data_IF_863739334671
#
_entry.id   IF_863739334671
#
_cell.length_a   1.000
_cell.length_b   1.000
_cell.length_c   1.000
_cell.angle_alpha   90.00
_cell.angle_beta   90.00
_cell.angle_gamma   90.00
#
_symmetry.space_group_name_H-M   'P 1'
#
loop_
_entity.id
_entity.type
_entity.pdbx_description
1 polymer ?
#
# COMPACT_ATOMS: atom_id res chain seq x y z
N UNK A 1 -13.04 -4.50 -17.30
CA UNK A 1 -12.11 -5.51 -17.33
C UNK A 1 -12.55 -7.08 -16.98
N UNK A 2 -12.51 -6.96 -15.62
CA UNK A 2 -12.68 -7.77 -14.46
C UNK A 2 -14.73 -8.60 -14.84
N UNK A 3 -15.38 -7.93 -14.91
CA UNK A 3 -16.50 -8.09 -15.18
C UNK A 3 -16.87 -8.79 -16.62
N UNK A 4 -16.23 -8.18 -17.44
CA UNK A 4 -15.82 -9.03 -19.05
C UNK A 4 -15.42 -10.24 -18.78
N UNK A 5 -14.18 -10.46 -18.42
CA UNK A 5 -13.60 -11.74 -17.74
C UNK A 5 -14.39 -12.81 -17.62
N UNK A 6 -15.17 -12.84 -15.89
CA UNK A 6 -15.72 -13.42 -15.42
C UNK A 6 -17.29 -13.46 -15.19
N UNK A 7 -17.80 -13.05 -17.02
CA UNK A 7 -19.44 -13.13 -17.12
C UNK A 7 -19.60 -11.91 -15.97
N UNK A 8 -19.70 -11.29 -15.27
CA UNK A 8 -20.16 -10.45 -14.30
C UNK A 8 -20.24 -11.18 -12.60
N UNK A 9 -19.55 -12.18 -12.53
CA UNK A 9 -19.15 -12.89 -11.11
C UNK A 9 -17.85 -12.75 -10.29
N UNK A 10 -18.22 -12.68 -9.23
CA UNK A 10 -17.02 -12.19 -8.44
C UNK A 10 -16.83 -10.30 -8.07
N UNK A 11 -16.02 -10.25 -7.05
CA UNK A 11 -14.93 -9.12 -6.90
C UNK A 11 -16.18 -8.38 -6.74
N UNK A 12 -17.65 -8.66 -6.09
CA UNK A 12 -18.72 -7.32 -5.62
C UNK A 12 -18.17 -6.55 -4.31
N UNK A 13 -16.77 -6.23 -3.67
CA UNK A 13 -16.39 -5.32 -3.30
C UNK A 13 -15.55 -4.73 -3.89
N UNK A 14 -15.43 -4.66 -5.43
CA UNK A 14 -14.16 -4.41 -5.93
C UNK A 14 -15.32 -2.66 -6.55
N UNK A 15 -15.14 -1.94 -6.52
CA UNK A 15 -15.77 -0.17 -6.69
C UNK A 15 -15.19 0.49 -6.88
N UNK A 16 -15.43 1.46 -8.12
CA UNK A 16 -14.84 2.44 -8.32
C UNK A 16 -14.44 3.30 -7.45
N UNK A 17 -13.04 3.81 -7.60
CA UNK A 17 -12.59 5.00 -7.31
C UNK A 17 -13.19 6.19 -6.85
N UNK A 18 -13.14 7.10 -5.75
CA UNK A 18 -13.45 8.25 -5.90
C UNK A 18 -12.81 9.42 -4.99
N UNK A 19 -12.07 10.43 -5.61
CA UNK A 19 -11.47 11.31 -5.25
C UNK A 19 -11.51 11.78 -3.98
N UNK A 20 -10.53 12.04 -2.75
CA UNK A 20 -10.56 12.32 -1.89
C UNK A 20 -9.50 13.45 -1.50
N UNK A 21 -9.95 14.23 -0.52
CA UNK A 21 -8.89 15.33 -0.16
C UNK A 21 -9.25 16.72 -1.26
N UNK A 22 -10.15 16.71 -2.01
CA UNK A 22 -10.16 17.86 -2.99
C UNK A 22 -9.11 17.73 -3.65
N UNK A 23 -8.88 16.61 -4.21
CA UNK A 23 -7.91 16.25 -5.56
C UNK A 23 -6.42 15.77 -5.36
N UNK A 24 -6.11 15.77 -3.27
CA UNK A 24 -4.91 14.95 -3.14
C UNK A 24 -4.80 13.65 -3.12
N UNK A 25 -5.99 12.82 -3.17
CA UNK A 25 -5.98 11.42 -3.93
C UNK A 25 -6.96 11.49 -4.90
N UNK A 26 -6.65 11.45 -6.57
CA UNK A 26 -7.26 10.87 -7.27
C UNK A 26 -7.46 9.94 -7.55
N UNK A 27 -8.76 9.76 -8.15
CA UNK A 27 -9.77 8.44 -8.40
C UNK A 27 -9.13 7.63 -9.76
N UNK A 28 -7.56 7.19 -9.92
CA UNK A 28 -6.93 7.14 -10.84
C UNK A 28 -7.46 5.58 -11.44
N UNK A 29 -7.91 4.87 -12.48
CA UNK A 29 -8.32 3.65 -12.63
C UNK A 29 -7.36 3.00 -13.79
N UNK A 30 -7.19 2.41 -13.55
CA UNK A 30 -6.71 1.54 -14.48
C UNK A 30 -6.95 -0.12 -14.57
N UNK A 31 -6.87 -1.01 -15.79
CA UNK A 31 -7.58 -1.90 -16.03
C UNK A 31 -6.65 -3.30 -15.62
N UNK A 32 -5.73 -3.39 -15.35
CA UNK A 32 -4.23 -4.28 -14.82
C UNK A 32 -3.85 -3.69 -14.34
N UNK A 33 -3.05 -4.09 -13.43
CA UNK A 33 -2.14 -3.98 -12.58
C UNK A 33 -1.18 -5.28 -12.32
N UNK A 34 0.23 -5.14 -12.73
CA UNK A 34 1.26 -6.13 -13.23
C UNK A 34 2.43 -6.15 -11.68
N UNK A 35 2.17 -6.43 -10.75
CA UNK A 35 3.10 -6.02 -9.60
C UNK A 35 4.15 -7.40 -9.32
N UNK A 36 5.49 -7.27 -10.08
CA UNK A 36 6.94 -7.57 -10.23
C UNK A 36 7.97 -7.68 -9.02
N UNK A 37 7.84 -8.82 -8.11
CA UNK A 37 9.03 -9.01 -7.13
C UNK A 37 10.04 -9.66 -7.59
N UNK A 38 11.24 -9.02 -7.67
CA UNK A 38 12.49 -10.34 -6.99
C UNK A 38 13.93 -9.77 -6.35
N UNK A 39 14.86 -10.05 -6.28
CA UNK A 39 15.82 -9.58 -5.63
C UNK A 39 16.85 -9.25 -7.11
N UNK A 40 16.40 -9.19 -7.78
CA UNK A 40 17.35 -8.65 -9.12
C UNK A 40 16.29 -7.63 -9.77
N UNK A 41 17.28 -6.61 -10.27
CA UNK A 41 16.77 -6.07 -11.33
C UNK A 41 16.67 -6.24 -12.80
N UNK A 42 17.18 -6.81 -13.14
CA UNK A 42 17.48 -7.60 -14.15
C UNK A 42 16.14 -8.50 -14.83
N UNK A 43 16.07 -9.62 -13.34
CA UNK A 43 14.65 -10.30 -13.76
C UNK A 43 13.15 -9.50 -13.77
N UNK A 44 13.31 -8.52 -12.54
CA UNK A 44 12.05 -7.61 -13.14
C UNK A 44 11.78 -6.95 -14.34
N UNK A 45 13.19 -6.32 -14.76
CA UNK A 45 13.26 -5.84 -16.48
C UNK A 45 12.30 -7.39 -17.69
N UNK A 46 13.21 -8.45 -17.19
CA UNK A 46 12.66 -9.77 -18.04
C UNK A 46 11.42 -10.03 -18.12
N UNK A 47 11.19 -9.97 -16.95
CA UNK A 47 9.58 -10.57 -16.59
C UNK A 47 8.48 -9.14 -17.05
N UNK A 48 9.35 -8.67 -16.99
CA UNK A 48 7.82 -6.98 -17.34
C UNK A 48 7.98 -7.18 -19.11
N UNK A 49 8.90 -7.14 -19.66
CA UNK A 49 9.00 -7.69 -21.31
C UNK A 49 8.34 -8.50 -21.28
N UNK A 50 8.40 -9.60 -21.39
CA UNK A 50 7.51 -10.87 -20.98
C UNK A 50 6.17 -10.82 -21.13
N UNK A 51 6.04 -9.89 -19.79
CA UNK A 51 4.30 -9.47 -19.75
C UNK A 51 3.65 -8.55 -21.29
N UNK A 52 4.76 -7.97 -21.22
CA UNK A 52 4.18 -6.95 -22.71
C UNK A 52 4.10 -7.45 -23.55
N UNK A 53 5.12 -8.47 -24.03
CA UNK A 53 5.07 -9.14 -24.86
C UNK A 53 3.98 -10.45 -25.11
N UNK A 54 3.85 -10.79 -24.35
CA UNK A 54 2.30 -12.06 -23.85
C UNK A 54 1.16 -11.05 -24.26
N UNK A 55 0.81 -9.82 -24.12
CA UNK A 55 0.01 -8.97 -24.04
C UNK A 55 -0.64 -8.46 -25.41
N UNK A 56 0.61 -8.43 -25.96
CA UNK A 56 0.98 -7.66 -27.79
C UNK A 56 0.06 -6.06 -27.81
N UNK A 57 -0.74 -5.77 -28.57
CA UNK A 57 -1.49 -5.15 -28.86
C UNK A 57 -2.48 -4.59 -27.99
N UNK A 58 -2.95 -6.41 -27.05
CA UNK A 58 -4.12 -6.03 -26.27
C UNK A 58 -3.93 -4.88 -24.99
N UNK A 59 -3.39 -4.33 -24.63
CA UNK A 59 -2.86 -3.23 -23.83
C UNK A 59 -1.95 -2.34 -24.30
N UNK A 60 -2.14 -0.46 -23.22
CA UNK A 60 -1.48 0.36 -23.64
C UNK A 60 -0.77 0.39 -22.11
N UNK A 61 0.63 0.34 -21.87
CA UNK A 61 0.90 0.93 -20.70
C UNK A 61 0.63 2.09 -20.31
N UNK A 62 0.21 2.56 -19.46
CA UNK A 62 -0.42 4.06 -18.94
C UNK A 62 0.90 4.41 -17.85
N UNK A 63 1.44 3.46 -16.49
CA UNK A 63 2.19 3.21 -15.70
C UNK A 63 3.28 2.48 -15.44
N UNK A 64 4.53 2.92 -15.39
CA UNK A 64 5.33 1.92 -14.97
C UNK A 64 6.62 2.74 -14.04
N UNK A 65 6.34 1.64 -12.78
CA UNK A 65 6.85 2.17 -11.65
C UNK A 65 8.09 1.53 -11.22
N UNK A 66 9.45 1.96 -11.02
CA UNK A 66 10.28 1.11 -10.62
C UNK A 66 10.42 1.62 -8.98
N UNK A 67 10.55 0.66 -8.31
CA UNK A 67 10.59 -0.04 -6.73
C UNK A 67 11.84 0.19 -6.16
N UNK A 68 12.37 0.04 -5.12
CA UNK A 68 13.64 -0.76 -4.66
C UNK A 68 12.64 -0.91 -3.01
N UNK A 69 13.45 -2.05 -2.74
CA UNK A 69 13.57 -2.18 -0.77
C UNK A 69 14.88 -1.46 0.02
N UNK A 70 14.35 -0.62 0.83
CA UNK A 70 15.74 0.45 1.31
C UNK A 70 16.03 0.35 2.80
N UNK A 71 16.83 0.46 3.54
CA UNK A 71 17.23 -0.13 4.52
C UNK A 71 16.48 -0.63 5.69
N UNK A 72 16.52 -1.59 5.94
CA UNK A 72 16.03 -2.25 7.20
C UNK A 72 14.81 -1.99 6.85
N UNK A 73 13.99 -2.18 5.91
CA UNK A 73 12.65 -2.02 5.54
C UNK A 73 11.59 -0.41 6.39
N UNK A 74 12.40 0.38 5.80
CA UNK A 74 11.97 1.75 6.24
C UNK A 74 11.31 1.94 4.65
N UNK A 75 10.47 3.21 5.10
CA UNK A 75 10.12 4.14 3.74
C UNK A 75 10.96 5.25 4.27
N UNK A 76 10.48 6.10 3.03
CA UNK A 76 11.88 7.07 2.09
C UNK A 76 11.82 8.32 3.54
N UNK A 77 11.04 8.30 4.30
CA UNK A 77 10.87 9.69 5.92
C UNK A 77 11.93 8.69 6.44
N UNK A 78 11.82 7.74 6.33
CA UNK A 78 13.12 6.48 7.51
C UNK A 78 12.70 6.37 8.46
N UNK A 79 11.49 6.33 8.34
CA UNK A 79 9.97 4.78 9.36
C UNK A 79 10.15 3.93 9.31
N UNK A 80 10.18 3.05 10.03
CA UNK A 80 9.87 1.51 9.90
C UNK A 80 8.22 1.44 8.97
N UNK A 81 8.40 0.48 7.68
CA UNK A 81 7.28 0.50 7.10
C UNK A 81 6.50 -0.72 7.44
N UNK A 82 5.63 -1.19 7.18
CA UNK A 82 4.64 -2.33 7.99
C UNK A 82 4.83 -3.09 9.13
N UNK A 83 4.60 -1.97 10.16
CA UNK A 83 4.90 -2.56 11.51
C UNK A 83 3.68 -3.18 12.25
N UNK A 84 2.28 -2.41 11.46
CA UNK A 84 0.69 -3.57 11.72
C UNK A 84 0.76 -4.35 11.02
N UNK A 85 1.73 -5.12 9.83
CA UNK A 85 1.28 -6.32 9.06
C UNK A 85 1.61 -7.25 10.06
N UNK A 86 0.50 -8.31 9.64
CA UNK A 86 0.04 -9.81 10.42
C UNK A 86 1.59 -10.42 10.09
N UNK A 87 1.98 -11.41 11.45
CA UNK A 87 2.87 -11.36 11.87
C UNK A 87 3.03 -13.02 10.95
N UNK A 88 3.80 -13.66 10.63
CA UNK A 88 3.63 -15.56 10.43
C UNK A 88 2.45 -15.70 9.16
N UNK A 89 2.67 -16.44 8.18
CA UNK A 89 2.19 -17.17 6.96
C UNK A 89 0.78 -17.05 7.10
N UNK A 90 0.39 -17.61 7.90
CA UNK A 90 -1.04 -18.64 8.37
C UNK A 90 -1.79 -16.95 8.89
N UNK A 91 -1.19 -15.92 9.48
CA UNK A 91 -2.02 -15.09 9.75
C UNK A 91 -2.11 -14.04 8.60
N UNK A 92 -1.14 -14.34 8.05
CA UNK A 92 -1.19 -13.49 6.68
C UNK A 92 -2.26 -13.52 5.62
N UNK A 93 -2.38 -15.22 5.25
CA UNK A 93 -3.26 -15.66 4.63
C UNK A 93 -4.53 -15.29 4.61
N UNK A 94 -4.86 -15.58 6.10
CA UNK A 94 -6.39 -15.38 6.67
C UNK A 94 -6.49 -14.00 6.61
N UNK A 95 -5.75 -13.09 6.88
CA UNK A 95 -6.14 -11.26 6.50
C UNK A 95 -6.30 -11.17 5.61
N UNK A 96 -5.44 -11.80 4.18
CA UNK A 96 -5.39 -11.23 3.06
C UNK A 96 -6.28 -11.94 2.11
N UNK A 97 -6.29 -13.39 2.18
CA UNK A 97 -6.79 -13.80 1.13
C UNK A 97 -8.58 -14.44 1.36
N UNK A 98 -9.25 -14.28 0.27
CA UNK A 98 -10.61 -14.39 0.67
C UNK A 98 -11.02 -16.05 0.87
N UNK A 99 -11.78 -16.14 1.78
CA UNK A 99 -11.50 -17.60 2.25
C UNK A 99 -12.78 -18.49 1.34
N UNK A 100 -13.81 -17.80 1.32
CA UNK A 100 -14.95 -18.40 0.33
C UNK A 100 -15.58 -17.70 -0.73
N UNK A 101 -16.42 -18.44 -0.92
CA UNK A 101 -17.33 -17.67 -2.36
C UNK A 101 -16.44 -18.12 -3.78
N UNK A 102 -16.94 -17.05 -4.78
CA UNK A 102 -16.44 -16.96 -5.92
C UNK A 102 -15.00 -17.07 -5.95
N UNK A 103 -14.75 -15.57 -5.22
CA UNK A 103 -13.43 -15.02 -5.24
C UNK A 103 -12.13 -16.12 -4.16
N UNK A 104 -12.94 -16.87 -3.51
CA UNK A 104 -12.01 -17.68 -2.78
C UNK A 104 -10.62 -18.39 -3.18
N UNK A 105 -9.71 -17.46 -2.65
CA UNK A 105 -8.24 -17.64 -3.14
C UNK A 105 -7.23 -16.14 -3.64
N UNK A 106 -8.32 -15.39 -3.95
CA UNK A 106 -7.86 -14.06 -4.86
C UNK A 106 -7.86 -13.16 -3.53
N UNK A 107 -7.13 -12.23 -3.97
CA UNK A 107 -7.25 -10.87 -2.37
C UNK A 107 -7.34 -10.10 -3.23
N UNK A 108 -8.46 -8.66 -2.32
CA UNK A 108 -8.02 -7.38 -2.81
C UNK A 108 -6.85 -6.55 -3.03
N UNK A 109 -6.19 -5.74 -3.78
CA UNK A 109 -5.33 -4.87 -3.67
C UNK A 109 -5.69 -3.63 -3.84
N UNK A 110 -4.92 -2.79 -2.91
CA UNK A 110 -5.21 -0.99 -2.71
C UNK A 110 -3.95 -0.88 -2.89
N UNK A 111 -3.62 0.18 -3.97
CA UNK A 111 -2.48 0.47 -4.39
C UNK A 111 -2.13 2.23 -4.39
N UNK A 112 -1.33 3.24 -3.96
CA UNK A 112 -1.13 4.56 -3.52
C UNK A 112 -0.53 4.99 -3.90
N UNK A 113 0.29 6.09 -4.92
CA UNK A 113 1.25 6.24 -5.19
C UNK A 113 1.65 7.75 -4.53
N UNK A 114 2.83 7.97 -3.99
CA UNK A 114 3.30 9.16 -2.87
C UNK A 114 4.50 9.98 -3.42
N UNK A 115 4.25 11.22 -3.90
CA UNK A 115 5.14 12.04 -3.97
C UNK A 115 5.76 12.38 -2.35
N UNK A 116 6.82 11.92 -2.04
CA UNK A 116 7.15 12.49 -0.75
C UNK A 116 8.04 13.89 -0.54
N UNK A 117 7.89 14.91 0.35
CA UNK A 117 8.16 15.83 0.24
C UNK A 117 9.80 16.25 1.02
N UNK A 118 10.96 15.20 0.35
CA UNK A 118 11.91 15.04 1.22
C UNK A 118 12.15 16.50 1.30
N UNK A 119 12.76 17.38 0.56
CA UNK A 119 13.25 18.47 1.20
C UNK A 119 12.79 18.76 2.28
N UNK A 120 11.46 19.61 3.00
CA UNK A 120 10.90 19.54 3.90
C UNK A 120 11.11 18.79 4.99
N UNK A 121 10.69 17.37 4.98
CA UNK A 121 11.04 16.27 5.69
C UNK A 121 12.35 16.60 6.58
N UNK A 122 13.52 16.70 5.56
CA UNK A 122 14.78 17.00 6.23
C UNK A 122 14.82 18.23 6.70
N UNK A 123 14.03 19.12 6.49
CA UNK A 123 14.48 20.44 7.13
C UNK A 123 13.57 20.05 9.16
N UNK A 124 12.90 19.41 9.17
CA UNK A 124 12.32 19.35 10.62
C UNK A 124 12.95 18.19 11.43
N UNK A 125 12.92 18.52 12.79
CA UNK A 125 13.46 17.68 13.69
C UNK A 125 13.71 16.91 13.96
N UNK A 126 14.16 15.93 14.37
CA UNK A 126 13.68 13.82 14.48
C UNK A 126 12.42 14.17 15.07
N UNK A 127 12.59 14.89 16.25
CA UNK A 127 11.03 14.88 17.33
C UNK A 127 10.15 15.55 16.41
N UNK A 128 9.61 16.21 15.38
CA UNK A 128 8.66 17.18 14.91
C UNK A 128 8.33 15.80 13.97
N UNK A 129 9.34 14.78 13.38
CA UNK A 129 9.45 14.10 12.22
C UNK A 129 8.18 13.23 13.22
N UNK A 130 8.79 12.53 14.12
CA UNK A 130 8.30 12.07 15.24
C UNK A 130 6.69 11.97 15.23
N UNK A 131 6.44 13.58 15.96
CA UNK A 131 5.33 13.41 16.21
C UNK A 131 4.37 13.41 15.29
N UNK A 132 4.45 14.20 13.98
CA UNK A 132 3.91 13.94 12.65
C UNK A 132 3.56 12.49 12.39
N UNK A 133 4.37 11.40 12.60
CA UNK A 133 4.12 10.13 12.22
C UNK A 133 3.21 9.31 13.51
N UNK A 134 3.31 9.94 14.74
CA UNK A 134 3.12 9.27 16.28
C UNK A 134 4.32 8.07 16.18
N UNK A 135 5.08 7.69 16.05
CA UNK A 135 6.44 6.84 16.25
C UNK A 135 7.92 7.32 16.72
N UNK A 136 8.15 6.81 17.80
CA UNK A 136 9.99 7.22 17.31
C UNK A 136 10.76 7.00 16.23
N UNK A 137 11.57 6.90 15.38
CA UNK A 137 12.18 6.96 14.68
C UNK A 137 13.17 5.70 14.46
N UNK A 138 13.81 6.15 15.34
CA UNK A 138 14.87 4.99 15.61
C UNK A 138 14.38 3.49 16.29
N UNK A 139 13.79 3.64 17.19
CA UNK A 139 13.23 1.85 17.87
C UNK A 139 12.01 1.87 17.75
N UNK A 140 11.49 2.45 16.51
CA UNK A 140 9.76 2.49 16.11
C UNK A 140 8.84 2.19 17.17
N UNK A 141 9.39 2.83 18.15
CA UNK A 141 8.04 2.86 19.49
C UNK A 141 7.14 3.66 18.84
N UNK A 142 5.70 3.48 19.46
CA UNK A 142 4.52 4.04 19.82
C UNK A 142 4.62 4.74 20.39
N UNK A 143 4.39 6.57 20.40
CA UNK A 143 4.00 7.46 21.14
C UNK A 143 2.90 7.82 21.98
N UNK A 144 3.11 6.79 23.07
CA UNK A 144 1.71 6.97 24.08
C UNK A 144 1.19 8.13 24.81
N UNK A 145 -0.45 7.49 24.52
CA UNK A 145 -1.31 8.69 25.66
C UNK A 145 -0.88 9.89 25.06
N UNK A 146 -1.37 11.27 25.78
CA UNK A 146 -1.46 12.25 25.59
C UNK A 146 -0.01 12.94 24.77
N UNK A 147 0.99 12.61 25.02
CA UNK A 147 1.82 12.65 24.45
C UNK A 147 1.87 12.71 22.92
N UNK A 148 1.03 11.88 22.15
CA UNK A 148 0.81 11.89 21.06
C UNK A 148 -0.13 12.92 20.22
N UNK A 149 0.49 13.31 19.06
CA UNK A 149 -0.72 14.01 18.58
C UNK A 149 -1.71 14.06 18.22
N UNK A 150 -3.16 14.18 17.97
CA UNK A 150 -3.97 13.68 17.71
C UNK A 150 -4.03 14.22 15.45
N UNK A 151 -3.19 14.57 15.28
CA UNK A 151 -2.52 15.04 14.27
C UNK A 151 -1.83 14.04 13.56
N UNK A 152 -1.46 12.95 14.20
CA UNK A 152 -0.35 12.41 14.28
C UNK A 152 -0.67 11.29 12.89
N UNK A 153 0.05 10.93 12.08
CA UNK A 153 -0.30 9.66 11.11
C UNK A 153 -0.93 8.61 11.90
N UNK A 154 -0.15 8.37 12.80
CA UNK A 154 -0.84 7.03 13.74
C UNK A 154 -2.30 7.44 14.18
N UNK A 155 -2.48 8.61 14.85
CA UNK A 155 -3.88 8.90 15.65
C UNK A 155 -4.47 9.00 14.91
N UNK A 156 -4.71 9.03 13.55
CA UNK A 156 -5.32 8.84 12.28
C UNK A 156 -5.85 7.67 11.62
N UNK A 157 -5.17 6.76 11.77
CA UNK A 157 -5.28 5.54 10.88
C UNK A 157 -5.69 4.06 11.92
N UNK A 158 -5.32 4.55 13.17
CA UNK A 158 -5.80 3.63 14.26
C UNK A 158 -7.18 4.24 14.64
N UNK A 159 -8.13 3.43 13.69
CA UNK A 159 -9.51 3.44 13.76
C UNK A 159 -10.17 2.56 14.83
N UNK A 160 -11.22 2.89 15.63
CA UNK A 160 -11.93 2.27 16.60
C UNK A 160 -13.17 2.18 16.67
N UNK A 161 -13.44 1.30 16.91
CA UNK A 161 -15.04 0.82 16.48
C UNK A 161 -15.53 0.44 18.21
N UNK A 162 -16.14 0.95 19.19
CA UNK A 162 -16.41 0.43 20.33
C UNK A 162 -15.13 0.29 21.35
N UNK A 163 -13.88 1.02 21.12
CA UNK A 163 -13.00 1.05 21.86
C UNK A 163 -12.00 -0.14 21.41
N UNK A 164 -12.79 -0.72 20.16
CA UNK A 164 -11.63 -1.76 19.18
C UNK A 164 -10.91 -1.61 18.01
N UNK A 165 -9.86 -1.52 17.88
CA UNK A 165 -9.09 -1.90 16.42
C UNK A 165 -10.22 -2.53 15.52
N UNK A 166 -10.09 -1.63 14.75
CA UNK A 166 -10.69 -1.64 12.83
C UNK A 166 -9.33 -2.16 12.43
N UNK A 167 -8.97 -3.60 12.99
CA UNK A 167 -8.28 -3.92 12.08
C UNK A 167 -8.34 -4.76 10.35
#
# INVERSE_FOLDING_TARGET
>A
VWRHLSGGEGAEELKDFIPYGKGLAPATQYDVLIHILSLRYDVNFSVAQAAIEAFGDSIDVQEEIHGFRWVEERDLGGFVDGTENPAGEETRREVAVIQDGVDAGCSYVFVQRWEHNLRQLNRMSVHDQEMMIGRTKDANEEIDGDARPVTSHLSRVDLKEDGKGLK
#
